data_IF_630499135523
#
_entry.id   IF_630499135523
#
_cell.length_a   1.000
_cell.length_b   1.000
_cell.length_c   1.000
_cell.angle_alpha   90.00
_cell.angle_beta   90.00
_cell.angle_gamma   90.00
#
_symmetry.space_group_name_H-M   'P 1'
#
loop_
_entity.id
_entity.type
_entity.pdbx_description
1 polymer ?
#
# COMPACT_ATOMS: atom_id res chain seq x y z
N UNK A 1 15.39 3.97 -3.54
CA UNK A 1 16.59 3.70 -3.92
C UNK A 1 18.27 4.74 -3.70
N UNK A 2 18.57 5.05 -5.14
CA UNK A 2 19.85 5.86 -5.25
C UNK A 2 20.07 7.11 -4.39
N UNK A 3 19.61 7.72 -3.84
CA UNK A 3 19.55 8.37 -2.40
C UNK A 3 19.81 7.93 -1.14
N UNK A 4 19.27 6.72 -0.97
CA UNK A 4 19.93 5.80 -0.24
C UNK A 4 20.92 5.36 -0.08
N UNK A 5 21.45 4.76 -1.50
CA UNK A 5 23.09 4.25 -2.14
C UNK A 5 24.04 5.12 -1.91
N UNK A 6 23.63 6.51 -2.20
CA UNK A 6 24.60 7.61 -2.51
C UNK A 6 24.76 7.97 -0.82
N UNK A 7 24.21 7.93 0.21
CA UNK A 7 24.39 7.88 1.52
C UNK A 7 25.28 7.30 2.04
N UNK A 8 24.88 6.01 1.94
CA UNK A 8 26.01 5.01 2.28
C UNK A 8 27.33 5.08 1.74
N UNK A 9 27.11 4.72 0.74
CA UNK A 9 28.74 5.10 -0.44
C UNK A 9 29.62 6.55 0.56
N UNK A 10 28.72 7.69 0.37
CA UNK A 10 29.29 8.98 1.46
C UNK A 10 29.91 8.22 2.64
N UNK A 11 29.09 7.80 2.74
CA UNK A 11 29.30 7.09 4.59
C UNK A 11 30.87 6.54 5.27
N UNK A 12 30.67 5.60 3.38
CA UNK A 12 31.66 4.35 3.61
C UNK A 12 33.07 5.16 3.44
N UNK A 13 33.13 6.17 1.88
CA UNK A 13 34.34 7.41 1.03
C UNK A 13 34.97 8.21 2.64
N UNK A 14 33.91 8.55 3.41
CA UNK A 14 34.38 9.66 4.84
C UNK A 14 35.45 8.52 5.62
N UNK A 15 34.60 7.47 5.83
CA UNK A 15 35.70 6.95 6.60
C UNK A 15 36.79 5.77 6.21
N UNK A 16 36.79 5.68 5.16
CA UNK A 16 37.95 4.91 4.34
C UNK A 16 39.31 6.21 4.55
N UNK A 17 38.96 7.65 4.52
CA UNK A 17 39.94 8.97 4.40
C UNK A 17 39.97 9.74 3.13
N UNK A 18 39.15 8.84 2.20
CA UNK A 18 38.25 9.38 0.98
C UNK A 18 38.06 10.84 1.08
N UNK A 19 38.06 11.62 -0.13
CA UNK A 19 37.17 12.54 -0.11
C UNK A 19 35.75 12.18 -0.74
N UNK A 20 34.91 12.61 -0.13
CA UNK A 20 33.51 12.83 -0.29
C UNK A 20 32.49 13.31 -1.45
N UNK A 21 31.54 12.90 -2.62
CA UNK A 21 30.56 13.38 -3.45
C UNK A 21 30.06 14.53 -2.99
N UNK A 22 30.33 15.66 -2.15
CA UNK A 22 29.31 16.75 -1.60
C UNK A 22 30.00 18.38 -1.77
N UNK A 23 29.71 19.04 -1.88
CA UNK A 23 30.17 20.46 -1.66
C UNK A 23 30.89 20.61 -0.26
N UNK A 24 29.96 20.49 0.79
CA UNK A 24 30.49 20.47 2.09
C UNK A 24 29.70 18.92 2.85
N UNK A 25 30.49 18.15 3.91
CA UNK A 25 30.27 16.94 4.24
C UNK A 25 30.39 16.91 5.92
N UNK A 26 29.41 17.03 6.47
CA UNK A 26 29.92 16.68 8.02
C UNK A 26 29.04 15.00 8.33
N UNK A 27 30.06 14.33 8.91
CA UNK A 27 29.30 12.38 9.08
C UNK A 27 29.67 12.18 10.42
N UNK A 28 29.05 11.81 11.08
CA UNK A 28 29.71 11.09 12.30
C UNK A 28 30.32 9.55 11.97
N UNK A 29 30.97 9.06 13.33
CA UNK A 29 31.35 7.86 12.55
C UNK A 29 30.25 6.82 12.69
N UNK A 30 30.20 5.86 11.98
CA UNK A 30 29.40 4.53 11.76
C UNK A 30 29.79 3.13 12.48
N UNK A 31 29.49 2.27 13.56
CA UNK A 31 30.10 1.42 13.22
C UNK A 31 29.58 0.11 12.81
N UNK A 32 28.84 0.14 12.07
CA UNK A 32 28.10 -0.46 11.08
C UNK A 32 26.98 0.05 9.95
N UNK A 33 26.91 -0.48 8.48
CA UNK A 33 26.29 0.20 8.02
C UNK A 33 25.01 -1.08 7.29
N UNK A 34 24.12 -0.94 7.68
CA UNK A 34 23.23 -1.99 7.26
C UNK A 34 22.22 -1.70 5.85
N UNK A 35 22.36 -2.49 5.00
CA UNK A 35 21.59 -2.18 3.78
C UNK A 35 20.16 -3.31 3.49
N UNK A 36 19.22 -2.57 3.07
CA UNK A 36 17.97 -3.77 2.82
C UNK A 36 17.52 -2.90 1.27
N UNK A 37 18.41 -2.95 0.21
CA UNK A 37 18.01 -2.52 -0.79
C UNK A 37 17.96 -3.40 -1.97
N UNK A 38 16.51 -3.96 -2.18
CA UNK A 38 16.35 -5.23 -2.69
C UNK A 38 17.65 -5.75 -3.33
N UNK A 39 16.68 -7.75 -2.89
CA UNK A 39 17.47 -8.30 -4.08
C UNK A 39 17.07 -8.64 -5.51
N UNK A 40 17.76 -8.91 -6.05
CA UNK A 40 17.68 -9.47 -7.62
C UNK A 40 17.24 -10.93 -7.10
N UNK A 41 15.65 -11.79 -7.14
CA UNK A 41 15.33 -12.63 -6.89
C UNK A 41 16.58 -13.67 -6.75
N UNK A 42 16.84 -14.09 -5.63
CA UNK A 42 17.61 -15.64 -5.82
C UNK A 42 16.69 -16.94 -5.93
N UNK A 43 16.35 -16.95 -6.36
CA UNK A 43 15.03 -18.39 -7.21
C UNK A 43 16.44 -19.33 -7.21
N UNK A 44 17.40 -19.24 -6.98
CA UNK A 44 17.93 -20.65 -6.83
C UNK A 44 18.13 -21.29 -5.62
N UNK A 45 18.00 -20.76 -4.30
CA UNK A 45 18.20 -21.21 -3.30
C UNK A 45 16.62 -21.66 -2.56
N UNK A 46 15.60 -21.59 -3.48
CA UNK A 46 14.07 -21.93 -2.82
C UNK A 46 13.24 -21.24 -1.42
N UNK A 47 13.99 -20.24 -0.92
CA UNK A 47 13.37 -19.57 -0.26
C UNK A 47 12.64 -18.69 -0.62
N UNK A 48 11.46 -18.22 -0.05
CA UNK A 48 10.67 -17.09 -0.64
C UNK A 48 11.14 -15.69 -0.13
N UNK A 49 11.25 -15.24 -1.34
CA UNK A 49 11.89 -13.98 -1.12
C UNK A 49 11.26 -12.85 0.02
N UNK A 50 10.37 -13.35 0.27
CA UNK A 50 10.15 -12.99 1.57
C UNK A 50 10.48 -12.69 3.05
N UNK A 51 10.76 -14.45 3.01
CA UNK A 51 11.60 -14.67 4.18
C UNK A 51 13.25 -14.35 4.25
N UNK A 52 13.44 -14.21 3.07
CA UNK A 52 14.89 -13.51 2.94
C UNK A 52 14.58 -12.28 3.48
N UNK A 53 14.06 -11.29 3.14
CA UNK A 53 13.87 -9.67 3.57
C UNK A 53 13.42 -10.22 4.94
N UNK A 54 12.75 -10.96 5.40
CA UNK A 54 12.50 -10.65 7.49
C UNK A 54 13.57 -10.97 8.05
N UNK A 55 14.13 -12.20 7.37
CA UNK A 55 15.83 -13.04 7.88
C UNK A 55 16.70 -11.71 7.55
N UNK A 56 16.52 -11.16 7.22
CA UNK A 56 18.08 -9.68 6.90
C UNK A 56 17.22 -8.62 7.64
N UNK A 57 15.82 -8.49 7.40
CA UNK A 57 15.56 -7.59 8.74
C UNK A 57 16.03 -7.64 10.29
N UNK A 58 15.41 -8.82 11.01
CA UNK A 58 15.80 -9.94 11.77
C UNK A 58 16.79 -9.25 12.18
N UNK A 59 18.20 -9.48 11.03
CA UNK A 59 19.67 -9.11 11.56
C UNK A 59 20.14 -7.94 12.18
N UNK A 60 19.01 -7.02 11.10
CA UNK A 60 19.46 -5.70 11.48
C UNK A 60 19.08 -5.40 12.96
N UNK A 61 17.76 -5.58 13.04
CA UNK A 61 17.15 -5.27 14.07
C UNK A 61 17.86 -5.98 15.34
N UNK A 62 18.42 -7.12 15.38
CA UNK A 62 19.47 -7.91 16.20
C UNK A 62 20.78 -7.17 16.42
N UNK A 63 21.33 -6.60 15.74
CA UNK A 63 23.20 -5.90 15.72
C UNK A 63 23.01 -4.81 15.51
N UNK A 64 21.64 -4.04 15.10
CA UNK A 64 21.75 -2.64 14.78
C UNK A 64 22.30 -1.99 16.28
N UNK A 65 22.94 -1.13 16.32
CA UNK A 65 23.41 -0.49 17.65
C UNK A 65 23.16 1.14 17.43
N UNK A 66 23.22 1.88 18.28
CA UNK A 66 22.67 3.50 18.46
C UNK A 66 23.82 4.54 17.53
N UNK A 67 25.17 3.69 16.98
CA UNK A 67 26.02 4.16 16.35
C UNK A 67 25.75 3.70 14.26
N UNK A 68 24.93 3.13 14.29
CA UNK A 68 24.43 1.81 12.70
C UNK A 68 23.94 3.28 12.14
N UNK A 69 24.68 2.86 10.70
CA UNK A 69 23.77 3.38 9.88
C UNK A 69 22.65 2.45 8.56
N UNK A 70 21.15 2.61 8.98
CA UNK A 70 20.13 1.73 8.38
C UNK A 70 19.99 2.16 6.58
N UNK A 71 20.17 1.78 6.12
CA UNK A 71 18.64 1.61 4.88
C UNK A 71 17.84 0.46 4.80
N UNK A 72 16.87 0.94 4.53
CA UNK A 72 15.68 0.38 3.95
C UNK A 72 15.21 0.44 2.60
N UNK A 73 14.77 -0.24 1.95
CA UNK A 73 14.02 0.22 0.55
C UNK A 73 12.65 -1.03 0.14
N UNK A 74 11.51 -0.58 0.77
CA UNK A 74 10.56 -1.57 0.21
C UNK A 74 10.25 -1.96 1.27
N UNK A 75 10.24 -2.45 2.23
CA UNK A 75 9.71 -3.30 3.23
C UNK A 75 8.67 -3.64 3.50
N UNK A 76 8.07 -5.20 3.21
CA UNK A 76 6.59 -5.52 3.85
C UNK A 76 5.83 -5.78 2.21
N UNK A 77 6.57 -5.76 0.65
CA UNK A 77 6.15 -5.77 -0.14
C UNK A 77 5.67 -7.12 -0.80
N UNK A 78 6.43 -7.94 -0.48
CA UNK A 78 6.11 -9.63 -0.66
C UNK A 78 5.44 -10.05 -0.02
N UNK A 79 3.90 -9.42 0.56
CA UNK A 79 3.61 -10.09 1.29
C UNK A 79 1.73 -9.28 1.14
N UNK A 80 0.76 -9.91 2.00
CA UNK A 80 -0.35 -9.03 2.05
C UNK A 80 -0.09 -7.47 2.31
N UNK A 81 -1.09 -6.50 1.60
CA UNK A 81 -0.96 -5.67 1.99
C UNK A 81 -0.98 -4.74 3.34
N UNK A 82 -1.73 -5.29 4.56
CA UNK A 82 -2.06 -5.07 6.13
C UNK A 82 -1.02 -5.68 6.62
N UNK A 83 -0.62 -6.77 6.00
CA UNK A 83 0.90 -7.93 7.25
C UNK A 83 2.29 -7.10 6.46
N UNK A 84 2.38 -6.21 5.03
CA UNK A 84 3.45 -5.67 4.90
C UNK A 84 3.68 -4.37 5.39
N UNK A 85 2.30 -3.60 5.25
CA UNK A 85 2.22 -2.08 6.41
C UNK A 85 2.29 -2.61 7.72
N UNK A 86 2.10 -3.21 8.46
CA UNK A 86 1.88 -3.30 9.77
C UNK A 86 3.55 -3.75 10.02
N UNK A 87 3.96 -5.02 9.68
CA UNK A 87 5.55 -4.96 9.75
C UNK A 87 6.31 -3.86 9.36
N UNK A 88 6.06 -3.09 8.56
CA UNK A 88 7.00 -2.14 7.82
C UNK A 88 7.04 -1.09 9.09
N UNK A 89 6.06 -0.79 9.58
CA UNK A 89 5.45 0.00 10.25
C UNK A 89 5.88 -0.04 11.94
N UNK A 90 5.76 -1.07 12.39
CA UNK A 90 6.63 -1.61 13.12
C UNK A 90 7.87 -1.66 13.76
N UNK A 91 8.72 -1.85 12.47
CA UNK A 91 9.68 -2.00 12.03
C UNK A 91 10.56 -0.52 11.98
N UNK A 92 10.00 0.42 11.47
CA UNK A 92 10.20 2.06 11.97
C UNK A 92 9.96 2.39 12.72
N UNK A 93 9.15 2.15 13.88
CA UNK A 93 8.68 2.24 15.36
C UNK A 93 10.01 1.99 15.69
N UNK A 94 10.10 0.61 15.94
CA UNK A 94 11.20 -0.14 16.90
C UNK A 94 12.92 1.13 16.26
N UNK A 95 13.11 1.17 15.13
CA UNK A 95 14.06 1.71 14.80
C UNK A 95 14.12 3.30 15.47
N UNK A 96 12.94 3.93 15.56
CA UNK A 96 12.82 5.42 15.89
C UNK A 96 12.99 5.38 17.43
N UNK A 97 12.62 4.54 18.34
CA UNK A 97 12.41 4.40 19.76
C UNK A 97 13.77 3.90 20.22
N UNK A 98 14.23 2.70 20.11
CA UNK A 98 15.81 2.43 20.14
C UNK A 98 16.59 3.25 20.41
N UNK A 99 17.19 3.08 21.54
CA UNK A 99 18.62 3.81 21.75
C UNK A 99 18.14 4.93 21.55
N UNK A 100 16.83 5.66 21.46
CA UNK A 100 16.48 7.49 21.31
C UNK A 100 16.67 7.67 19.82
N UNK A 101 16.26 6.96 18.69
CA UNK A 101 16.75 6.76 17.33
C UNK A 101 17.91 6.06 16.82
N UNK A 102 17.84 5.33 15.73
CA UNK A 102 18.68 4.81 14.50
C UNK A 102 18.95 5.64 13.49
N UNK A 103 19.75 6.30 13.05
CA UNK A 103 20.43 6.87 11.66
C UNK A 103 19.76 6.02 11.04
N UNK A 104 18.54 5.99 10.49
CA UNK A 104 17.75 4.88 9.05
C UNK A 104 17.43 6.25 7.91
N UNK A 105 17.79 5.80 6.96
CA UNK A 105 16.70 6.37 5.77
C UNK A 105 16.01 4.97 4.93
N UNK A 106 14.66 5.23 5.26
CA UNK A 106 13.47 3.94 4.64
C UNK A 106 12.60 5.08 3.87
N UNK A 107 13.10 4.09 2.40
CA UNK A 107 12.18 4.12 1.36
C UNK A 107 11.38 3.21 1.25
N UNK A 108 9.94 3.95 1.18
CA UNK A 108 8.54 2.84 1.10
C UNK A 108 7.50 3.72 0.21
N UNK A 109 6.37 3.26 -0.14
CA UNK A 109 5.31 3.01 -1.03
C UNK A 109 4.13 3.14 0.20
N UNK A 110 4.25 2.72 1.20
CA UNK A 110 3.06 3.08 2.34
C UNK A 110 3.11 4.24 2.73
N UNK A 111 1.99 5.15 2.40
CA UNK A 111 1.82 6.29 3.03
C UNK A 111 1.33 6.54 4.50
N UNK A 112 0.31 5.71 4.99
CA UNK A 112 0.25 5.56 6.14
C UNK A 112 1.48 5.96 6.79
N UNK A 113 2.47 5.34 6.78
CA UNK A 113 3.89 5.40 7.65
C UNK A 113 4.35 7.07 7.77
N UNK A 114 3.91 8.14 6.51
CA UNK A 114 4.06 9.29 7.10
C UNK A 114 3.66 10.06 8.31
N UNK A 115 2.28 9.12 9.05
CA UNK A 115 2.04 10.04 10.02
C UNK A 115 2.74 9.52 11.59
N UNK A 116 3.96 8.54 11.38
CA UNK A 116 5.46 8.23 12.41
C UNK A 116 6.18 10.14 12.45
N UNK A 117 5.88 10.81 11.88
CA UNK A 117 6.89 12.17 12.38
C UNK A 117 6.42 12.64 13.05
N UNK A 118 4.67 12.66 12.95
CA UNK A 118 3.82 13.53 14.35
C UNK A 118 4.46 12.80 15.87
N UNK A 119 4.69 11.16 16.00
CA UNK A 119 4.55 10.07 16.82
C UNK A 119 6.03 9.92 17.28
N UNK A 120 6.81 10.27 16.60
CA UNK A 120 8.17 10.43 17.19
C UNK A 120 9.07 11.29 16.95
N UNK A 121 9.82 12.11 17.71
CA UNK A 121 10.45 13.45 17.96
C UNK A 121 11.52 13.47 16.82
N UNK A 122 12.12 12.13 16.34
CA UNK A 122 13.37 12.09 15.90
C UNK A 122 13.28 11.55 13.97
N UNK A 123 11.21 11.04 13.54
CA UNK A 123 11.09 10.93 12.27
C UNK A 123 11.34 12.30 11.66
N UNK A 124 11.41 12.04 10.31
CA UNK A 124 11.04 13.40 9.20
C UNK A 124 10.62 12.56 7.71
N UNK A 125 9.70 13.23 7.56
CA UNK A 125 9.44 12.62 6.26
C UNK A 125 10.08 13.60 4.54
N UNK A 126 10.65 13.00 3.83
CA UNK A 126 10.94 13.06 2.82
C UNK A 126 10.47 13.05 1.18
N UNK A 127 10.11 13.33 0.51
CA UNK A 127 9.74 13.33 -0.61
C UNK A 127 10.57 13.62 -2.09
N UNK A 128 10.60 13.09 -2.88
CA UNK A 128 10.95 13.19 -4.29
C UNK A 128 10.17 14.17 -5.31
N UNK A 129 10.72 15.25 -5.49
CA UNK A 129 10.01 16.72 -6.25
C UNK A 129 9.73 16.37 -7.45
N UNK A 130 8.61 16.26 -7.97
CA UNK A 130 7.54 15.67 -9.15
C UNK A 130 6.93 17.43 -9.38
N UNK A 131 7.10 17.43 -11.12
CA UNK A 131 6.74 18.55 -11.56
C UNK A 131 5.87 17.90 -12.77
N UNK A 132 4.63 18.37 -13.02
CA UNK A 132 3.85 18.37 -13.87
C UNK A 132 3.89 19.08 -15.42
N UNK A 133 4.42 19.23 -16.29
CA UNK A 133 4.56 20.05 -17.22
C UNK A 133 4.37 19.31 -18.47
N UNK A 134 2.79 20.22 -19.34
CA UNK A 134 2.37 20.21 -20.45
C UNK A 134 1.44 18.77 -20.59
N UNK A 135 1.04 18.31 -18.96
CA UNK A 135 0.36 17.41 -19.11
C UNK A 135 1.06 15.79 -18.74
N UNK A 136 2.19 15.81 -18.73
CA UNK A 136 3.54 15.31 -18.42
C UNK A 136 4.50 15.46 -17.19
N UNK A 137 4.58 14.18 -16.41
CA UNK A 137 5.48 13.97 -15.42
C UNK A 137 6.62 13.96 -15.32
N UNK A 138 7.35 15.20 -14.39
CA UNK A 138 9.07 15.50 -14.92
C UNK A 138 9.77 15.04 -13.27
N UNK A 139 10.54 14.25 -13.35
CA UNK A 139 11.01 13.52 -11.88
C UNK A 139 12.08 14.51 -11.88
N UNK A 140 12.26 15.48 -10.57
CA UNK A 140 13.05 16.39 -10.66
C UNK A 140 14.47 16.02 -10.26
N UNK A 141 14.49 14.69 -9.43
CA UNK A 141 15.05 13.86 -8.72
C UNK A 141 16.26 14.62 -7.29
N UNK A 142 14.94 15.83 -6.95
CA UNK A 142 15.19 16.62 -5.87
C UNK A 142 14.67 16.24 -4.48
N UNK A 143 15.16 16.11 -3.28
CA UNK A 143 14.60 15.52 -2.32
C UNK A 143 13.94 16.83 -1.42
N UNK A 144 12.67 16.89 -1.02
CA UNK A 144 11.98 17.78 -0.31
C UNK A 144 11.83 18.05 0.65
N UNK A 145 12.00 18.07 1.82
CA UNK A 145 11.24 17.46 3.01
C UNK A 145 9.42 17.62 2.76
N UNK A 146 8.81 16.70 4.08
CA UNK A 146 7.41 16.83 4.33
C UNK A 146 6.96 15.25 3.11
N UNK A 147 5.54 14.98 3.30
CA UNK A 147 5.10 13.30 2.98
C UNK A 147 4.57 13.71 1.70
N UNK A 148 4.75 12.68 1.04
CA UNK A 148 3.93 12.46 -0.13
C UNK A 148 2.42 12.78 -0.54
N UNK A 149 1.92 13.83 -0.69
CA UNK A 149 0.77 14.34 -1.17
C UNK A 149 -0.24 13.17 -2.54
N UNK A 150 0.50 12.58 -3.03
CA UNK A 150 -0.27 11.48 -3.76
C UNK A 150 0.99 10.13 -4.35
N UNK A 151 -0.07 9.67 -4.90
CA UNK A 151 0.37 7.94 -5.70
C UNK A 151 0.49 8.81 -6.99
N UNK A 152 1.58 8.35 -7.82
CA UNK A 152 1.60 8.55 -9.26
C UNK A 152 1.45 7.28 -10.09
N UNK A 153 1.47 6.20 -9.67
CA UNK A 153 1.55 4.96 -10.03
C UNK A 153 1.25 5.18 -11.48
N UNK A 154 -0.23 5.63 -11.74
CA UNK A 154 -1.12 5.22 -13.20
C UNK A 154 -0.18 6.16 -14.36
N UNK A 155 0.68 7.58 -13.44
CA UNK A 155 0.94 8.63 -14.47
C UNK A 155 2.62 8.02 -14.92
N UNK A 156 2.96 7.00 -14.02
CA UNK A 156 3.97 6.49 -14.34
C UNK A 156 4.11 5.38 -15.82
N UNK A 157 2.51 4.98 -15.25
CA UNK A 157 2.39 3.64 -16.65
C UNK A 157 2.20 4.31 -17.88
N UNK A 158 1.93 5.78 -17.56
CA UNK A 158 1.00 6.71 -19.02
C UNK A 158 2.66 6.55 -19.30
N UNK A 159 4.04 7.28 -18.89
CA UNK A 159 5.05 7.47 -19.29
C UNK A 159 5.81 6.53 -20.06
N UNK A 160 5.50 5.32 -19.27
CA UNK A 160 6.01 4.10 -20.18
C UNK A 160 5.29 3.28 -20.86
N UNK A 161 4.63 3.87 -22.07
CA UNK A 161 3.80 4.07 -23.10
C UNK A 161 2.51 2.55 -22.45
N UNK A 162 1.90 2.51 -21.10
CA UNK A 162 0.42 1.56 -21.39
C UNK A 162 -0.09 2.18 -22.04
N UNK A 163 -0.93 1.48 -22.91
CA UNK A 163 -1.89 1.82 -24.08
C UNK A 163 -2.95 2.86 -23.28
N UNK A 164 -2.97 3.93 -23.62
CA UNK A 164 -4.21 5.00 -23.28
C UNK A 164 -5.64 4.59 -22.69
N UNK A 165 -6.37 3.24 -23.28
CA UNK A 165 -7.60 2.68 -22.96
C UNK A 165 -7.16 1.94 -21.79
N UNK A 166 -6.31 1.27 -21.68
CA UNK A 166 -5.88 1.05 -19.97
C UNK A 166 -5.57 1.90 -19.09
N UNK A 167 -4.71 3.12 -19.20
CA UNK A 167 -4.35 4.16 -18.24
C UNK A 167 -5.82 4.61 -18.21
N UNK A 168 -6.71 4.49 -18.93
CA UNK A 168 -8.01 5.74 -18.79
C UNK A 168 -8.68 4.55 -18.07
N UNK A 169 -8.87 3.61 -17.93
CA UNK A 169 -9.58 2.12 -16.80
C UNK A 169 -8.96 1.94 -15.60
N UNK A 170 -8.05 2.34 -15.58
CA UNK A 170 -6.94 1.94 -14.13
C UNK A 170 -7.11 3.35 -13.18
N UNK A 171 -7.51 4.62 -14.13
CA UNK A 171 -8.42 5.63 -13.45
C UNK A 171 -9.65 5.76 -12.92
N UNK A 172 -10.69 5.01 -13.69
CA UNK A 172 -12.22 4.91 -13.66
C UNK A 172 -11.70 4.05 -12.59
N UNK A 173 -10.88 2.97 -12.14
CA UNK A 173 -11.31 1.89 -11.15
C UNK A 173 -10.81 2.66 -9.54
N UNK A 174 -8.73 3.50 -9.91
CA UNK A 174 -8.73 4.00 -8.43
C UNK A 174 -9.90 4.90 -7.98
N UNK A 175 -10.52 5.72 -8.68
CA UNK A 175 -11.95 6.76 -8.47
C UNK A 175 -12.71 5.92 -7.71
N UNK A 176 -13.38 4.78 -8.30
CA UNK A 176 -13.61 3.83 -7.47
C UNK A 176 -13.76 3.24 -6.41
N UNK A 177 -12.39 2.82 -5.85
CA UNK A 177 -12.12 2.59 -5.07
C UNK A 177 -11.48 3.07 -3.60
N UNK A 178 -11.04 4.49 -4.38
CA UNK A 178 -11.09 5.83 -3.39
C UNK A 178 -12.56 5.91 -2.62
N UNK A 179 -13.77 5.78 -3.83
CA UNK A 179 -14.96 6.09 -2.79
C UNK A 179 -15.60 4.96 -1.76
N UNK A 180 -14.86 3.70 -2.42
CA UNK A 180 -15.35 2.69 -1.71
C UNK A 180 -14.03 2.48 -0.17
N UNK A 181 -13.71 3.31 -0.13
CA UNK A 181 -12.94 3.26 0.98
C UNK A 181 -13.14 3.63 2.44
N UNK A 182 -14.24 4.03 2.57
CA UNK A 182 -14.49 4.31 4.35
C UNK A 182 -14.71 3.13 5.05
N UNK A 183 -15.41 2.21 4.49
CA UNK A 183 -15.96 0.88 4.82
C UNK A 183 -16.06 -0.20 4.19
N UNK A 184 -14.66 -0.99 4.91
CA UNK A 184 -14.21 -2.34 4.83
C UNK A 184 -15.03 -3.30 4.35
N UNK A 185 -16.37 -3.39 4.13
CA UNK A 185 -17.51 -4.04 3.59
C UNK A 185 -17.30 -4.21 2.24
N UNK A 186 -17.30 -3.42 1.30
CA UNK A 186 -17.90 -3.49 -0.19
C UNK A 186 -16.30 -4.42 -1.62
N UNK A 187 -15.55 -4.94 -0.55
CA UNK A 187 -14.68 -5.22 -1.74
C UNK A 187 -14.81 -6.12 -3.00
N UNK A 188 -16.24 -7.17 -2.41
CA UNK A 188 -16.08 -8.16 -3.24
C UNK A 188 -17.41 -7.36 -4.64
N UNK A 189 -18.50 -6.25 -3.74
CA UNK A 189 -18.99 -5.92 -4.72
C UNK A 189 -18.25 -4.87 -5.75
N UNK A 190 -17.09 -4.49 -6.01
CA UNK A 190 -15.88 -3.83 -6.47
C UNK A 190 -15.30 -4.88 -7.50
N UNK A 191 -15.82 -6.09 -7.11
CA UNK A 191 -15.03 -7.21 -8.54
C UNK A 191 -15.86 -7.68 -9.37
N UNK A 192 -17.24 -7.73 -9.03
CA UNK A 192 -18.46 -8.08 -9.58
C UNK A 192 -18.62 -6.98 -10.21
N UNK A 193 -18.54 -5.69 -10.29
CA UNK A 193 -18.67 -4.76 -11.05
C UNK A 193 -17.80 -4.53 -12.12
N UNK A 194 -16.68 -5.13 -11.84
CA UNK A 194 -15.21 -4.89 -12.75
C UNK A 194 -15.07 -6.17 -14.08
N UNK A 195 -16.47 -7.32 -13.24
CA UNK A 195 -16.18 -8.56 -14.07
C UNK A 195 -17.50 -8.32 -15.31
N UNK A 196 -18.02 -7.19 -15.42
CA UNK A 196 -19.34 -6.87 -16.59
C UNK A 196 -18.55 -6.67 -18.11
N UNK A 197 -17.52 -7.53 -18.05
CA UNK A 197 -16.45 -7.60 -19.73
C UNK A 197 -18.10 -9.10 -20.36
N UNK A 198 -18.48 -8.84 -21.70
CA UNK A 198 -18.85 -10.00 -22.31
C UNK A 198 -18.13 -10.89 -22.55
N UNK A 199 -18.19 -12.16 -22.19
CA UNK A 199 -17.54 -12.86 -22.33
C UNK A 199 -16.48 -14.03 -21.27
N UNK A 200 -16.43 -14.08 -19.76
CA UNK A 200 -16.11 -14.35 -18.89
C UNK A 200 -16.75 -14.78 -18.33
N UNK A 201 -17.39 -16.04 -17.82
CA UNK A 201 -18.20 -16.26 -16.61
C UNK A 201 -17.53 -17.76 -16.07
N UNK A 202 -17.14 -17.38 -14.82
CA UNK A 202 -16.92 -18.49 -14.19
C UNK A 202 -17.92 -18.66 -13.38
N UNK A 203 -18.29 -20.29 -12.77
CA UNK A 203 -19.50 -20.64 -11.95
C UNK A 203 -19.17 -19.83 -10.86
N UNK A 204 -20.61 -19.34 -10.01
CA UNK A 204 -21.13 -18.60 -8.96
C UNK A 204 -20.67 -19.67 -8.03
N UNK A 205 -20.13 -19.05 -6.73
CA UNK A 205 -20.11 -20.13 -5.65
C UNK A 205 -21.36 -19.50 -4.71
N UNK A 206 -21.91 -20.51 -4.17
CA UNK A 206 -23.03 -19.69 -3.65
C UNK A 206 -23.48 -18.92 -2.10
N UNK A 207 -24.44 -18.06 -2.66
CA UNK A 207 -24.28 -16.97 -1.53
C UNK A 207 -25.27 -17.29 -0.40
N UNK A 208 -23.91 -16.65 0.91
CA UNK A 208 -24.69 -16.37 2.25
C UNK A 208 -25.77 -15.29 1.97
N UNK A 209 -26.87 -15.81 2.35
CA UNK A 209 -28.27 -14.87 2.29
C UNK A 209 -28.48 -13.08 3.04
N UNK A 210 -28.17 -12.57 2.42
CA UNK A 210 -28.90 -11.09 2.81
C UNK A 210 -29.69 -11.15 3.87
N UNK A 211 -30.01 -10.25 5.01
CA UNK A 211 -31.00 -10.65 5.82
C UNK A 211 -32.57 -10.71 4.52
N UNK A 212 -33.20 -11.33 4.46
CA UNK A 212 -34.44 -12.05 3.44
C UNK A 212 -35.53 -10.58 4.19
N UNK A 213 -36.09 -9.84 3.06
CA UNK A 213 -36.86 -8.92 3.04
C UNK A 213 -38.10 -9.65 3.32
N UNK A 214 -39.30 -9.07 4.52
CA UNK A 214 -39.99 -9.35 5.36
C UNK A 214 -41.40 -9.92 4.65
N UNK A 215 -41.61 -8.90 3.27
CA UNK A 215 -42.26 -9.75 2.25
C UNK A 215 -42.27 -11.07 1.60
N UNK A 216 -40.59 -11.43 1.53
CA UNK A 216 -40.80 -12.90 1.29
C UNK A 216 -40.89 -13.56 1.95
N UNK A 217 -40.65 -13.07 3.55
CA UNK A 217 -41.17 -14.72 4.54
C UNK A 217 -42.16 -14.82 4.86
N UNK A 218 -43.70 -13.19 4.21
CA UNK A 218 -44.80 -13.51 4.17
C UNK A 218 -45.63 -14.54 3.09
N UNK A 219 -44.93 -14.28 1.97
CA UNK A 219 -45.42 -14.83 0.30
C UNK A 219 -44.93 -16.78 1.32
N UNK A 220 -43.62 -16.58 1.76
CA UNK A 220 -43.73 -18.25 2.08
C UNK A 220 -44.59 -18.89 2.69
N UNK A 221 -45.03 -18.14 4.16
CA UNK A 221 -46.06 -18.62 4.83
C UNK A 221 -47.57 -18.59 4.25
N UNK A 222 -47.78 -17.84 3.18
CA UNK A 222 -49.24 -17.61 2.82
C UNK A 222 -50.02 -18.59 1.71
N UNK A 223 -50.97 -19.00 2.78
CA UNK A 223 -51.76 -20.26 1.96
C UNK A 223 -52.84 -19.61 1.01
N UNK A 224 -52.23 -19.81 -0.65
CA UNK A 224 -53.08 -19.10 -1.67
C UNK A 224 -54.33 -19.55 -1.95
N UNK A 225 -54.76 -21.15 -1.05
CA UNK A 225 -55.71 -21.75 -1.33
C UNK A 225 -57.06 -20.98 -0.75
N UNK A 226 -56.58 -20.51 0.38
CA UNK A 226 -57.62 -19.98 1.79
C UNK A 226 -58.09 -18.58 1.31
N UNK A 227 -57.30 -17.54 0.24
CA UNK A 227 -57.52 -16.14 0.38
C UNK A 227 -59.01 -15.94 -0.75
N UNK A 228 -59.90 -14.73 -0.03
CA UNK A 228 -60.75 -14.25 -1.44
C UNK A 228 -59.65 -13.69 -2.10
N UNK A 229 -60.33 -13.35 -3.37
CA UNK A 229 -59.42 -12.22 -4.52
C UNK A 229 -59.37 -10.77 -4.02
N UNK A 230 -60.23 -10.38 -2.99
CA UNK A 230 -60.24 -8.69 -2.49
C UNK A 230 -58.91 -8.59 -1.33
N UNK A 231 -58.43 -10.31 -0.63
CA UNK A 231 -57.97 -9.96 0.31
C UNK A 231 -56.62 -10.03 -0.03
N UNK A 232 -56.20 -10.73 -1.36
CA UNK A 232 -55.19 -10.69 -1.68
C UNK A 232 -55.01 -9.52 -2.81
N UNK A 233 -55.61 -8.70 -3.34
CA UNK A 233 -55.49 -8.09 -4.12
C UNK A 233 -55.29 -6.41 -3.07
N UNK A 234 -55.56 -6.53 -1.78
CA UNK A 234 -55.57 -5.72 -0.58
C UNK A 234 -54.39 -5.98 0.14
N UNK A 235 -53.67 -6.79 0.14
CA UNK A 235 -51.89 -7.31 0.68
C UNK A 235 -50.98 -6.87 -0.64
N UNK A 236 -51.22 -7.09 -1.68
CA UNK A 236 -50.25 -7.36 -2.69
C UNK A 236 -50.40 -5.54 -2.85
N UNK A 237 -51.42 -4.32 -2.82
CA UNK A 237 -51.20 -3.05 -2.29
C UNK A 237 -50.26 -3.23 -1.27
N UNK A 238 -50.45 -3.68 -0.24
CA UNK A 238 -49.76 -3.28 1.17
C UNK A 238 -48.18 -3.48 1.10
N UNK A 239 -47.90 -4.89 0.64
CA UNK A 239 -46.73 -5.06 -0.01
C UNK A 239 -45.74 -4.09 -1.06
N UNK A 240 -46.47 -3.56 -1.93
CA UNK A 240 -45.94 -2.63 -2.78
C UNK A 240 -45.43 -1.20 -1.98
N UNK A 241 -46.19 -1.02 -0.81
CA UNK A 241 -45.68 0.41 -0.07
C UNK A 241 -44.72 -0.03 1.07
N UNK A 242 -44.22 -1.42 0.91
CA UNK A 242 -43.34 -1.63 2.14
C UNK A 242 -41.78 -2.42 1.20
N UNK A 243 -42.08 -2.24 0.10
CA UNK A 243 -40.85 -2.36 -1.01
C UNK A 243 -40.50 -0.86 -1.35
#
# INVERSE_FOLDING_TARGET
STILRQAALICIMAQMGSFVPATTARIGICDRIFSRVGASDNLAMGQSTFMVEMTETARILRQASKRSLIILDEIGRGTSTFDGLSLAWAVAEELAKRHGGIRTLFATHYHELTALEEQWSGVRNFTIAIREWKGDIVFLRRLLPGPSDRSYGIEVARLAGVPAAVVARAKEILALLERSAPSGRDRRALITQCQSLPGLSPAAPEDQPAPEHPVLTALRTLNINELSPMDALTMLHEWKNQI
#
